data_IF_155237309427
#
_entry.id   IF_155237309427
#
_cell.length_a   1.000
_cell.length_b   1.000
_cell.length_c   1.000
_cell.angle_alpha   90.00
_cell.angle_beta   90.00
_cell.angle_gamma   90.00
#
_symmetry.space_group_name_H-M   'P 1'
#
loop_
_entity.id
_entity.type
_entity.pdbx_description
1 polymer ?
#
# COMPACT_ATOMS: atom_id res chain seq x y z
N UNK A 1 2.07 19.92 -7.43
CA UNK A 1 1.14 19.58 -6.10
C UNK A 1 1.57 17.67 -6.65
N UNK A 2 2.43 17.02 -6.18
CA UNK A 2 2.32 16.01 -6.14
C UNK A 2 1.05 14.72 -5.78
N UNK A 3 0.82 14.08 -6.90
CA UNK A 3 -0.58 13.26 -6.12
C UNK A 3 -0.16 12.49 -5.07
N UNK A 4 -0.64 12.16 -4.49
CA UNK A 4 -0.83 11.79 -2.84
C UNK A 4 -0.22 9.74 -3.62
N UNK A 5 0.64 9.43 -2.88
CA UNK A 5 0.88 8.05 -3.19
C UNK A 5 0.10 6.95 -3.39
N UNK A 6 0.10 6.02 -3.66
CA UNK A 6 -0.72 5.15 -3.98
C UNK A 6 -0.90 4.26 -2.59
N UNK A 7 -2.09 3.57 -2.31
CA UNK A 7 -1.99 3.22 -0.92
C UNK A 7 -2.65 1.81 -1.37
N UNK A 8 -1.88 0.82 -0.57
CA UNK A 8 -2.29 -1.03 -0.90
C UNK A 8 -2.90 -1.11 0.52
N UNK A 9 -4.77 -1.31 0.78
CA UNK A 9 -5.02 -1.74 1.62
C UNK A 9 -4.58 -3.64 1.81
N UNK A 10 -4.89 -4.37 3.05
CA UNK A 10 -4.15 -5.65 3.52
C UNK A 10 -4.92 -5.62 4.63
N UNK A 11 -4.64 -7.24 4.76
CA UNK A 11 -4.94 -8.53 6.04
C UNK A 11 -4.00 -9.32 5.78
N UNK A 12 -3.08 -9.85 7.00
CA UNK A 12 -2.18 -10.90 6.85
C UNK A 12 -2.96 -12.17 6.94
N UNK A 13 -4.41 -12.13 7.61
CA UNK A 13 -5.25 -13.52 7.33
C UNK A 13 -5.83 -13.31 5.67
N UNK A 14 -5.59 -12.35 4.95
CA UNK A 14 -5.86 -12.41 3.51
C UNK A 14 -5.04 -13.60 2.63
N UNK A 15 -5.52 -14.75 2.10
CA UNK A 15 -4.14 -15.56 0.88
C UNK A 15 -4.08 -14.66 -0.06
N UNK A 16 -5.05 -13.94 -0.63
CA UNK A 16 -5.14 -12.91 -1.96
C UNK A 16 -4.53 -11.32 -1.49
N UNK A 17 -4.20 -11.18 -0.53
CA UNK A 17 -3.46 -10.19 -0.03
C UNK A 17 -2.27 -10.64 -0.13
N UNK A 18 -1.42 -11.89 0.38
CA UNK A 18 -0.40 -12.11 0.43
C UNK A 18 0.13 -12.82 -0.96
N UNK A 19 -0.91 -13.37 -2.03
CA UNK A 19 -0.41 -13.34 -3.44
C UNK A 19 -0.24 -11.72 -3.96
N UNK A 20 -0.94 -10.53 -3.51
CA UNK A 20 -0.64 -8.87 -3.81
C UNK A 20 0.64 -8.78 -3.48
N UNK A 21 0.88 -9.05 -1.77
CA UNK A 21 1.92 -8.23 -1.79
C UNK A 21 3.18 -9.02 -2.31
N UNK A 22 3.22 -9.70 -2.85
CA UNK A 22 4.88 -10.41 -3.80
C UNK A 22 4.40 -10.09 -5.26
N UNK A 23 3.42 -9.27 -5.56
CA UNK A 23 3.98 -8.92 -6.85
C UNK A 23 4.18 -7.49 -6.95
N UNK A 24 2.91 -6.36 -5.76
CA UNK A 24 3.10 -5.44 -5.92
C UNK A 24 4.38 -4.31 -6.19
N UNK A 25 5.15 -4.70 -5.58
CA UNK A 25 6.54 -3.99 -6.16
C UNK A 25 7.24 -4.32 -7.47
N UNK A 26 6.75 -5.35 -7.94
CA UNK A 26 7.02 -4.74 -9.46
C UNK A 26 6.44 -4.86 -10.57
N UNK A 27 4.73 -4.35 -10.42
CA UNK A 27 3.53 -4.19 -10.96
C UNK A 27 3.42 -3.17 -10.90
N UNK A 28 3.20 -1.93 -9.94
CA UNK A 28 2.60 -0.85 -9.77
C UNK A 28 4.51 -0.01 -10.55
N UNK A 29 3.88 1.65 -11.11
CA UNK A 29 5.18 1.66 -11.70
C UNK A 29 5.31 2.76 -10.09
N UNK A 30 5.11 3.41 -9.46
CA UNK A 30 5.23 3.68 -8.11
C UNK A 30 5.04 3.27 -7.02
N UNK A 31 5.88 3.97 -5.71
CA UNK A 31 5.30 3.22 -4.50
C UNK A 31 4.22 3.50 -4.19
N UNK A 32 3.91 2.71 -3.03
CA UNK A 32 2.46 2.64 -2.65
C UNK A 32 3.00 2.48 -0.89
N UNK A 33 1.57 3.11 -0.13
CA UNK A 33 1.53 3.25 1.17
C UNK A 33 1.37 1.49 1.51
N UNK A 34 1.88 1.33 2.45
CA UNK A 34 1.34 -0.07 2.85
C UNK A 34 0.60 -0.28 4.23
N UNK A 35 -0.56 -0.47 4.05
CA UNK A 35 -1.71 0.32 4.84
C UNK A 35 -2.85 -1.11 5.68
N UNK A 36 -2.34 -1.50 6.80
CA UNK A 36 -2.99 -2.09 7.73
C UNK A 36 -4.06 -1.96 7.46
N UNK A 37 -5.63 -3.13 7.81
CA UNK A 37 -6.72 -3.02 7.70
C UNK A 37 -7.03 -4.14 8.37
N UNK A 38 -8.60 -4.48 9.67
CA UNK A 38 -9.00 -5.19 9.67
C UNK A 38 -10.11 -6.02 8.22
N UNK A 39 -9.54 -6.57 8.24
CA UNK A 39 -10.82 -7.13 6.83
C UNK A 39 -12.19 -7.56 7.08
N UNK A 40 -12.22 -8.28 8.54
CA UNK A 40 -13.25 -8.59 9.55
C UNK A 40 -14.44 -7.56 9.63
N UNK A 41 -13.92 -6.24 9.51
CA UNK A 41 -14.67 -4.99 9.36
C UNK A 41 -14.93 -4.32 8.70
N UNK A 42 -14.76 -4.87 6.84
CA UNK A 42 -14.84 -4.26 5.98
C UNK A 42 -16.11 -5.01 5.91
N UNK A 43 -17.00 -4.30 4.90
CA UNK A 43 -18.18 -5.02 4.48
C UNK A 43 -18.02 -6.01 2.94
N UNK A 44 -18.62 -7.42 3.48
CA UNK A 44 -18.27 -8.33 2.40
C UNK A 44 -19.22 -7.06 0.85
N UNK A 45 -18.34 -7.60 -0.11
CA UNK A 45 -19.14 -6.80 -1.24
C UNK A 45 -19.88 -8.07 -1.82
N UNK A 46 -21.26 -7.72 -2.60
CA UNK A 46 -21.99 -8.99 -3.02
C UNK A 46 -21.59 -9.21 -4.15
N UNK A 47 -21.07 -8.49 -5.08
CA UNK A 47 -20.13 -8.44 -6.33
C UNK A 47 -18.97 -9.49 -6.06
N UNK A 48 -18.47 -9.30 -4.89
CA UNK A 48 -16.81 -10.42 -4.61
C UNK A 48 -17.12 -11.74 -3.97
N UNK A 49 -17.27 -12.49 -3.84
CA UNK A 49 -16.74 -13.83 -3.70
C UNK A 49 -15.95 -13.74 -2.36
N UNK A 50 -14.84 -12.96 -2.93
CA UNK A 50 -13.34 -13.08 -2.29
C UNK A 50 -13.72 -11.52 -1.21
N UNK A 51 -14.29 -11.02 -0.75
CA UNK A 51 -14.25 -9.51 0.03
C UNK A 51 -14.14 -9.72 1.67
N UNK A 52 -14.69 -11.17 1.90
CA UNK A 52 -14.70 -12.29 3.23
C UNK A 52 -13.25 -12.86 3.21
N UNK A 53 -12.71 -12.95 4.30
CA UNK A 53 -11.87 -14.23 4.44
C UNK A 53 -12.14 -15.05 4.64
N UNK A 54 -13.67 -15.62 5.52
CA UNK A 54 -14.67 -16.69 5.25
C UNK A 54 -14.85 -17.05 4.36
N UNK A 55 -15.16 -16.16 3.01
CA UNK A 55 -15.80 -16.53 1.60
C UNK A 55 -14.28 -16.32 0.53
N UNK A 56 -13.07 -16.51 1.14
CA UNK A 56 -12.24 -16.20 0.50
C UNK A 56 -12.37 -17.92 -0.91
N UNK A 57 -11.50 -17.48 -2.09
CA UNK A 57 -11.59 -18.90 -3.45
C UNK A 57 -11.70 -20.15 -2.79
N UNK A 58 -12.27 -21.27 -3.23
CA UNK A 58 -11.39 -22.40 -2.72
C UNK A 58 -9.79 -22.63 -2.44
N UNK A 59 -9.35 -23.12 -1.43
CA UNK A 59 -7.53 -23.04 -1.38
C UNK A 59 -7.25 -23.92 -2.91
N UNK A 60 -7.43 -24.81 -3.99
CA UNK A 60 -7.16 -25.18 -4.83
C UNK A 60 -6.66 -23.98 -6.13
N UNK A 61 -8.19 -23.12 -5.93
CA UNK A 61 -7.42 -21.97 -6.84
C UNK A 61 -6.55 -20.97 -6.28
N UNK A 62 -6.34 -20.51 -4.97
CA UNK A 62 -5.49 -19.93 -4.56
C UNK A 62 -3.98 -20.38 -5.15
N UNK A 63 -3.87 -21.72 -4.79
CA UNK A 63 -3.05 -22.50 -5.05
C UNK A 63 -2.08 -22.36 -6.63
N UNK A 64 -3.08 -22.41 -7.29
CA UNK A 64 -3.19 -22.57 -8.84
C UNK A 64 -2.47 -20.90 -8.71
N UNK A 65 -2.98 -20.05 -8.39
CA UNK A 65 -2.66 -18.66 -8.69
C UNK A 65 -1.05 -18.27 -8.20
N UNK A 66 -0.65 -18.94 -7.34
CA UNK A 66 0.68 -18.82 -6.75
C UNK A 66 1.61 -19.45 -7.31
N UNK A 67 1.00 -21.22 -7.66
CA UNK A 67 1.89 -21.41 -8.96
C UNK A 67 1.87 -20.88 -9.88
N UNK A 68 1.01 -20.23 -10.50
CA UNK A 68 0.99 -19.15 -12.10
C UNK A 68 1.92 -18.10 -11.83
N UNK A 69 2.39 -16.93 -10.61
CA UNK A 69 2.97 -16.51 -10.05
C UNK A 69 4.67 -17.15 -10.08
N UNK A 70 4.99 -18.15 -9.70
CA UNK A 70 6.15 -19.11 -9.84
C UNK A 70 6.38 -18.56 -8.01
N UNK A 71 5.42 -18.20 -7.23
CA UNK A 71 5.55 -18.69 -6.18
C UNK A 71 5.42 -19.93 -5.35
N UNK A 72 6.85 -20.13 -4.25
CA UNK A 72 6.34 -21.64 -3.22
C UNK A 72 4.78 -22.23 -3.40
N UNK A 73 5.16 -23.01 -3.20
CA UNK A 73 4.10 -24.45 -2.65
C UNK A 73 3.20 -23.49 -1.63
N UNK A 74 1.80 -23.05 -1.70
CA UNK A 74 1.27 -22.77 -0.75
C UNK A 74 0.58 -23.68 0.76
N UNK A 75 1.37 -23.23 2.06
CA UNK A 75 0.77 -23.72 3.23
C UNK A 75 -0.08 -22.95 3.91
N UNK A 76 -0.93 -24.13 3.90
CA UNK A 76 -2.15 -23.50 4.82
C UNK A 76 -1.79 -23.37 6.17
N UNK A 77 -2.26 -22.29 7.33
CA UNK A 77 -1.80 -22.65 8.59
C UNK A 77 -3.16 -22.91 9.31
N UNK A 78 -2.83 -23.38 10.45
CA UNK A 78 -3.73 -24.02 10.97
C UNK A 78 -3.85 -23.38 12.91
N UNK A 79 -5.39 -23.10 13.10
CA UNK A 79 -6.49 -22.71 11.92
C UNK A 79 -6.53 -21.80 11.09
N UNK A 80 -7.38 -22.30 9.94
CA UNK A 80 -7.86 -20.89 9.23
C UNK A 80 -8.90 -20.84 8.91
N UNK A 81 -9.95 -19.72 8.56
CA UNK A 81 -8.92 -18.58 8.93
C UNK A 81 -8.48 -18.31 10.44
N UNK A 82 -7.55 -17.66 10.63
CA UNK A 82 -6.61 -17.75 11.62
C UNK A 82 -7.53 -15.82 12.50
N UNK A 83 -7.24 -15.43 13.71
CA UNK A 83 -7.22 -14.28 14.06
C UNK A 83 -5.68 -13.37 13.62
N UNK A 84 -6.16 -12.17 13.04
CA UNK A 84 -4.83 -11.58 12.67
C UNK A 84 -4.79 -10.59 13.43
N UNK A 85 -5.48 -10.05 14.81
CA UNK A 85 -5.52 -8.92 15.27
C UNK A 85 -4.19 -8.56 15.88
N UNK A 86 -3.49 -9.82 16.52
CA UNK A 86 -2.35 -9.29 17.36
C UNK A 86 -1.40 -8.97 16.12
N UNK A 87 -1.09 -9.65 14.73
CA UNK A 87 -0.71 -9.47 13.60
C UNK A 87 -0.98 -7.73 12.78
N UNK A 88 -1.96 -7.73 12.75
CA UNK A 88 -2.20 -5.87 11.85
C UNK A 88 -1.83 -5.42 12.96
N UNK A 89 -2.13 -5.27 14.59
CA UNK A 89 -1.54 -4.48 15.57
C UNK A 89 -0.03 -4.03 15.42
N UNK A 90 0.89 -5.42 14.99
CA UNK A 90 2.32 -5.60 14.80
C UNK A 90 2.72 -4.84 13.27
N UNK A 91 1.77 -4.94 12.67
CA UNK A 91 1.91 -4.45 11.04
C UNK A 91 1.66 -2.50 11.55
N UNK A 92 1.08 -2.49 12.22
CA UNK A 92 0.60 -0.95 11.74
C UNK A 92 1.79 -0.50 13.40
N UNK A 93 2.40 -1.08 13.98
CA UNK A 93 3.20 -0.85 15.05
C UNK A 93 4.64 -0.58 13.57
N UNK A 94 4.99 -1.60 12.92
CA UNK A 94 5.76 -1.18 11.52
C UNK A 94 5.71 -0.56 10.92
N UNK A 95 4.47 0.27 10.54
CA UNK A 95 4.29 1.25 9.67
C UNK A 95 4.72 2.38 10.32
N UNK A 96 4.59 2.80 11.51
CA UNK A 96 4.68 4.17 12.59
C UNK A 96 6.61 3.68 12.55
N UNK A 97 7.46 3.13 12.23
CA UNK A 97 8.52 3.19 12.27
C UNK A 97 9.45 2.67 11.25
N UNK A 98 8.99 3.40 10.09
CA UNK A 98 8.87 2.79 8.51
C UNK A 98 9.80 1.35 7.99
N UNK A 99 8.74 0.28 8.70
CA UNK A 99 9.27 -1.06 8.89
C UNK A 99 7.29 -2.19 8.47
N UNK A 100 6.78 -1.05 7.41
CA UNK A 100 5.52 -1.80 7.18
C UNK A 100 5.36 -2.84 5.82
N UNK A 101 6.43 -2.65 5.07
CA UNK A 101 6.64 -3.36 3.40
C UNK A 101 7.66 -4.71 4.32
N UNK A 102 8.64 -4.52 4.58
CA UNK A 102 9.70 -5.75 5.02
C UNK A 102 8.36 -6.39 6.22
N UNK A 103 7.68 -6.29 7.17
CA UNK A 103 7.33 -6.89 8.10
C UNK A 103 5.95 -7.37 7.29
N UNK A 104 5.31 -7.05 6.92
CA UNK A 104 4.20 -7.31 6.06
C UNK A 104 4.33 -8.52 5.21
N UNK A 105 5.69 -8.51 4.21
CA UNK A 105 6.33 -9.91 3.71
C UNK A 105 6.76 -10.90 4.18
N UNK A 106 7.34 -10.24 5.18
CA UNK A 106 8.06 -11.71 6.35
C UNK A 106 6.63 -12.27 6.50
N UNK A 107 5.84 -11.57 7.46
CA UNK A 107 4.54 -12.38 8.10
C UNK A 107 3.49 -13.20 6.84
N UNK A 108 3.56 -12.41 5.98
CA UNK A 108 2.64 -13.29 4.82
C UNK A 108 2.97 -14.74 4.08
N UNK A 109 4.72 -14.60 4.48
CA UNK A 109 5.58 -15.92 3.78
C UNK A 109 5.60 -16.84 5.54
N UNK A 110 5.42 -16.20 6.52
CA UNK A 110 5.48 -16.56 8.03
C UNK A 110 3.92 -17.87 7.87
N UNK A 111 3.23 -17.34 7.44
CA UNK A 111 1.63 -18.03 7.00
C UNK A 111 1.41 -18.42 6.20
N UNK A 112 1.68 -18.51 4.84
CA UNK A 112 1.20 -18.66 3.18
C UNK A 112 2.58 -19.57 3.05
N UNK A 113 3.54 -19.25 2.96
CA UNK A 113 4.59 -20.15 2.98
C UNK A 113 5.46 -21.06 3.61
N UNK A 114 5.31 -20.38 5.23
CA UNK A 114 5.74 -21.39 6.08
C UNK A 114 4.68 -22.27 6.84
N UNK A 115 2.96 -21.86 6.84
CA UNK A 115 1.75 -22.47 7.23
C UNK A 115 1.67 -22.52 8.38
N UNK A 116 2.16 -21.48 8.80
CA UNK A 116 2.43 -20.53 10.71
C UNK A 116 1.15 -20.05 10.76
N UNK A 117 0.17 -20.17 11.75
CA UNK A 117 -0.80 -19.09 11.94
C UNK A 117 -0.62 -18.31 12.65
N UNK A 118 -0.71 -16.48 12.49
CA UNK A 118 -0.38 -15.06 13.29
C UNK A 118 -1.23 -14.96 14.23
N UNK A 119 -1.87 -15.90 14.48
CA UNK A 119 -2.42 -15.81 15.57
C UNK A 119 -1.19 -16.11 17.04
N UNK A 120 -0.41 -16.85 16.82
CA UNK A 120 0.41 -17.06 17.92
C UNK A 120 1.80 -15.85 17.41
N UNK A 121 1.38 -15.18 18.79
CA UNK A 121 2.77 -14.37 18.94
C UNK A 121 4.18 -14.76 18.77
N UNK A 122 4.67 -16.34 18.55
CA UNK A 122 6.10 -16.74 18.17
C UNK A 122 6.31 -16.58 16.89
N UNK A 123 4.97 -16.72 15.83
CA UNK A 123 5.55 -16.32 14.23
C UNK A 123 5.41 -15.05 14.42
N UNK A 124 4.50 -14.19 14.86
CA UNK A 124 4.44 -12.72 14.52
C UNK A 124 5.62 -11.95 14.89
N UNK A 125 6.29 -12.97 16.06
CA UNK A 125 7.95 -12.18 16.04
C UNK A 125 8.90 -12.77 15.02
N UNK A 126 9.20 -14.12 15.04
CA UNK A 126 9.77 -14.43 14.32
C UNK A 126 9.31 -13.47 12.55
N UNK A 127 8.69 -13.24 12.09
CA UNK A 127 8.32 -12.17 11.18
C UNK A 127 9.04 -11.22 11.59
N UNK A 128 8.95 -10.54 12.57
CA UNK A 128 9.27 -9.14 13.29
C UNK A 128 10.97 -8.88 13.52
N UNK A 129 11.41 -10.10 13.57
CA UNK A 129 12.81 -10.29 13.93
C UNK A 129 13.65 -10.50 12.51
N UNK A 130 13.10 -11.27 11.46
CA UNK A 130 13.91 -11.35 10.08
C UNK A 130 13.62 -9.32 9.56
N UNK A 131 13.07 -8.56 10.09
CA UNK A 131 12.92 -7.20 9.76
C UNK A 131 13.99 -6.49 10.51
N UNK A 132 14.41 -6.63 11.71
CA UNK A 132 15.19 -5.72 12.62
C UNK A 132 14.49 -5.44 13.74
N UNK A 133 13.60 -5.93 13.64
CA UNK A 133 12.43 -5.58 14.63
C UNK A 133 12.70 -6.34 16.19
N UNK A 134 12.46 -5.32 17.31
CA UNK A 134 13.60 -6.13 18.58
C UNK A 134 12.40 -7.13 19.56
N UNK A 135 12.04 -8.01 19.63
CA UNK A 135 10.82 -8.62 19.98
C UNK A 135 10.16 -7.82 21.40
N UNK A 136 10.65 -7.02 22.16
CA UNK A 136 9.75 -6.63 23.44
C UNK A 136 9.40 -5.28 23.19
N UNK A 137 10.19 -4.57 22.15
CA UNK A 137 9.40 -3.34 21.61
C UNK A 137 8.30 -3.36 20.56
N UNK A 138 8.48 -4.68 19.64
CA UNK A 138 7.11 -5.12 19.25
C UNK A 138 5.84 -5.67 19.44
N UNK A 139 6.36 -6.17 20.72
CA UNK A 139 5.01 -6.41 21.53
C UNK A 139 4.25 -5.61 22.42
N UNK A 140 5.84 -4.46 22.97
CA UNK A 140 4.53 -3.53 23.80
C UNK A 140 4.27 -2.60 22.62
N UNK A 141 4.58 -2.36 21.56
CA UNK A 141 4.24 -1.29 20.25
C UNK A 141 2.74 -1.79 20.18
N UNK A 142 2.62 -3.07 20.17
CA UNK A 142 1.10 -3.80 19.37
C UNK A 142 0.08 -3.16 20.82
N UNK A 143 0.77 -3.82 21.86
CA UNK A 143 0.20 -3.31 23.07
C UNK A 143 -0.56 -2.00 23.10
N UNK A 144 0.09 -1.22 22.49
CA UNK A 144 -0.09 0.34 22.76
C UNK A 144 -1.59 0.74 22.38
N UNK A 145 -2.22 1.80 23.13
CA UNK A 145 -3.66 2.23 22.99
C UNK A 145 -3.35 3.04 21.55
N UNK A 146 -2.70 3.79 21.13
CA UNK A 146 -2.28 4.57 20.22
C UNK A 146 -2.18 3.53 18.40
N UNK A 147 -1.21 2.48 19.17
CA UNK A 147 -1.95 1.52 17.58
C UNK A 147 -2.92 0.97 17.62
N UNK A 148 -3.75 0.54 18.51
CA UNK A 148 -4.74 -0.12 18.30
C UNK A 148 -5.90 1.14 17.68
N UNK A 149 -5.89 2.45 17.89
CA UNK A 149 -6.62 3.73 17.74
C UNK A 149 -6.03 3.69 16.09
N UNK A 150 -4.71 3.78 15.56
CA UNK A 150 -4.23 3.90 14.50
C UNK A 150 -4.80 3.19 13.66
N UNK A 151 -4.92 1.61 13.56
CA UNK A 151 -5.08 0.36 13.37
C UNK A 151 -6.73 0.66 12.89
N UNK A 152 -7.60 1.28 13.89
CA UNK A 152 -9.09 1.19 14.04
C UNK A 152 -9.31 2.87 12.78
N UNK A 153 -8.48 3.78 12.92
CA UNK A 153 -8.21 5.11 11.94
C UNK A 153 -8.38 4.50 10.65
N UNK A 154 -7.19 3.75 10.08
CA UNK A 154 -6.79 3.14 9.01
C UNK A 154 -7.74 2.46 8.20
N UNK A 155 -8.33 1.80 9.08
CA UNK A 155 -10.09 0.85 8.55
C UNK A 155 -10.86 1.54 8.52
N UNK A 156 -11.15 2.31 9.31
CA UNK A 156 -12.34 3.53 9.29
C UNK A 156 -11.94 4.46 7.72
N UNK A 157 -10.66 4.57 7.37
CA UNK A 157 -10.70 5.59 6.17
C UNK A 157 -10.88 4.66 5.27
N UNK A 158 -10.59 3.60 5.07
CA UNK A 158 -10.51 2.65 3.91
C UNK A 158 -11.59 2.26 3.41
N UNK A 159 -12.77 2.25 4.28
CA UNK A 159 -14.25 2.68 4.06
C UNK A 159 -14.69 3.76 3.81
N UNK A 160 -14.15 4.81 4.40
CA UNK A 160 -14.59 6.35 3.46
C UNK A 160 -13.92 6.13 1.88
N UNK A 161 -13.18 5.66 1.88
CA UNK A 161 -12.43 5.52 0.63
C UNK A 161 -13.09 4.37 -0.37
N UNK A 162 -14.50 3.79 0.09
CA UNK A 162 -15.08 2.61 -0.57
C UNK A 162 -13.69 1.62 -0.81
N UNK A 163 -12.90 1.32 0.11
CA UNK A 163 -12.38 -0.19 0.41
C UNK A 163 -13.56 -1.21 0.92
N UNK A 164 -13.95 -2.05 0.37
CA UNK A 164 -14.87 -3.50 0.50
C UNK A 164 -14.82 -4.68 0.73
N UNK A 165 -13.18 -4.63 0.33
CA UNK A 165 -12.57 -5.90 0.49
C UNK A 165 -10.83 -6.07 0.74
N UNK A 166 -9.76 -6.70 0.72
CA UNK A 166 -8.69 -6.99 0.40
C UNK A 166 -8.21 -7.97 -0.10
N UNK A 167 -6.71 -8.16 -1.06
CA UNK A 167 -6.38 -6.81 -1.51
C UNK A 167 -6.87 -5.62 -2.49
N UNK A 168 -6.71 -4.28 -1.63
CA UNK A 168 -7.23 -3.10 -2.57
C UNK A 168 -5.86 -2.33 -2.89
N UNK A 169 -6.20 -1.31 -3.68
CA UNK A 169 -5.01 -0.40 -4.43
C UNK A 169 -5.89 0.86 -4.27
N UNK A 170 -5.53 2.03 -3.66
CA UNK A 170 -6.25 3.31 -3.82
C UNK A 170 -5.38 4.16 -4.63
N UNK A 171 -6.14 4.95 -5.63
CA UNK A 171 -4.83 5.57 -6.42
C UNK A 171 -5.93 7.20 -6.47
N UNK A 172 -5.61 8.05 -5.66
CA UNK A 172 -6.00 9.54 -5.87
C UNK A 172 -7.77 9.07 -5.03
N UNK A 173 -8.63 9.10 -6.15
CA UNK A 173 -9.78 8.98 -5.03
C UNK A 173 -10.79 7.60 -5.90
N UNK A 174 -10.10 6.48 -6.56
CA UNK A 174 -10.12 5.41 -6.91
C UNK A 174 -10.09 4.31 -6.03
N UNK A 175 -10.79 2.98 -6.24
CA UNK A 175 -10.13 2.35 -5.61
C UNK A 175 -10.32 1.34 -6.11
N UNK A 176 -9.37 0.46 -6.48
CA UNK A 176 -9.32 -1.22 -7.07
C UNK A 176 -8.73 -2.37 -6.46
N UNK A 177 -9.76 -3.45 -6.63
CA UNK A 177 -9.91 -4.21 -5.94
C UNK A 177 -10.34 -5.55 -6.57
N UNK A 178 -9.95 -7.05 -6.64
CA UNK A 178 -10.72 -8.04 -7.18
C UNK A 178 -9.37 -8.35 -8.45
N UNK A 179 -10.04 -9.19 -9.83
CA UNK A 179 -9.25 -9.59 -10.59
C UNK A 179 -8.18 -8.41 -11.11
N UNK A 180 -7.41 -8.26 -11.53
CA UNK A 180 -6.37 -7.28 -12.74
C UNK A 180 -6.81 -5.71 -11.62
N UNK A 181 -6.66 -5.93 -10.09
CA UNK A 181 -6.42 -4.90 -9.39
C UNK A 181 -4.70 -3.93 -9.73
N UNK A 182 -4.07 -4.62 -10.09
CA UNK A 182 -2.93 -3.98 -10.66
C UNK A 182 -2.68 -3.30 -11.66
N UNK A 183 -3.03 -4.00 -12.70
CA UNK A 183 -3.14 -3.56 -14.16
C UNK A 183 -4.05 -2.31 -14.39
N UNK A 184 -5.13 -2.49 -13.84
CA UNK A 184 -6.16 -0.92 -13.81
C UNK A 184 -5.64 -0.07 -12.61
N UNK A 185 -4.79 -0.46 -11.59
CA UNK A 185 -4.14 0.42 -10.69
C UNK A 185 -3.36 1.61 -11.28
N UNK A 186 -2.38 0.30 -11.76
CA UNK A 186 -0.86 0.86 -12.77
C UNK A 186 -1.48 1.69 -14.06
N UNK A 187 -2.22 1.17 -14.57
CA UNK A 187 -3.23 2.63 -15.85
C UNK A 187 -3.57 3.62 -15.11
N UNK A 188 -3.86 3.46 -14.11
CA UNK A 188 -4.60 5.00 -13.08
C UNK A 188 -3.30 5.80 -13.21
N UNK A 189 -2.57 5.25 -12.22
CA UNK A 189 -0.88 6.01 -11.72
C UNK A 189 0.06 6.54 -13.03
N UNK A 190 -0.17 5.49 -14.23
CA UNK A 190 0.67 6.09 -15.62
C UNK A 190 0.11 7.63 -15.74
N UNK A 191 -1.83 7.15 -15.77
CA UNK A 191 -2.58 8.26 -17.06
C UNK A 191 -2.06 9.55 -15.72
N UNK A 192 -2.55 9.74 -14.20
CA UNK A 192 -2.16 10.86 -13.44
C UNK A 192 -0.72 11.32 -13.92
N UNK A 193 0.23 11.02 -13.82
CA UNK A 193 1.64 11.20 -13.62
C UNK A 193 1.50 12.13 -15.32
N UNK A 194 1.14 11.45 -16.29
CA UNK A 194 0.84 12.23 -17.79
C UNK A 194 0.18 13.16 -17.97
N UNK A 195 -0.70 13.20 -17.06
CA UNK A 195 -1.88 14.97 -16.73
C UNK A 195 -0.52 15.69 -16.10
N UNK A 196 -0.12 15.20 -14.55
CA UNK A 196 0.59 16.26 -13.95
C UNK A 196 1.88 16.87 -14.93
N UNK A 197 2.56 16.34 -15.66
CA UNK A 197 3.23 16.39 -16.54
C UNK A 197 2.82 17.35 -17.77
N UNK A 198 1.84 17.60 -18.21
CA UNK A 198 1.34 18.29 -19.35
C UNK A 198 0.65 19.69 -18.13
N UNK A 199 0.41 19.82 -17.15
CA UNK A 199 -0.17 20.54 -16.41
C UNK A 199 1.23 21.52 -15.76
N UNK A 200 2.44 20.89 -15.60
CA UNK A 200 3.67 21.65 -15.60
C UNK A 200 4.11 22.54 -16.72
N UNK A 201 4.08 21.88 -18.02
CA UNK A 201 4.84 21.90 -19.08
C UNK A 201 4.00 23.56 -19.20
N UNK A 202 2.55 23.70 -19.06
CA UNK A 202 1.40 24.34 -19.82
C UNK A 202 1.56 26.12 -18.82
N UNK A 203 2.19 25.48 -17.72
CA UNK A 203 2.84 26.81 -16.68
C UNK A 203 4.01 27.69 -17.41
N UNK A 204 4.62 26.66 -17.48
CA UNK A 204 6.44 27.23 -17.95
C UNK A 204 6.15 27.86 -19.30
N UNK A 205 4.97 27.64 -20.61
CA UNK A 205 4.72 28.30 -21.88
C UNK A 205 4.40 29.95 -21.56
N UNK A 206 3.66 30.25 -20.63
CA UNK A 206 2.98 31.31 -19.89
C UNK A 206 4.28 32.86 -19.34
N UNK A 207 5.59 32.43 -18.83
CA UNK A 207 6.43 33.17 -18.60
C UNK A 207 7.14 33.89 -19.60
N UNK A 208 7.62 33.69 -20.50
CA UNK A 208 8.37 34.33 -21.64
C UNK A 208 7.28 35.43 -22.47
N UNK A 209 6.97 36.49 -21.92
CA UNK A 209 6.50 37.93 -22.48
C UNK A 209 7.69 38.74 -22.50
N UNK A 210 8.55 38.61 -23.73
CA UNK A 210 9.20 39.57 -24.05
C UNK A 210 9.40 40.72 -23.68
N UNK A 211 10.04 41.42 -23.08
CA UNK A 211 10.02 43.33 -22.92
C UNK A 211 11.77 43.90 -23.55
N UNK A 212 11.33 44.35 -24.46
CA UNK A 212 11.74 44.56 -25.19
C UNK A 212 13.10 45.90 -24.51
N UNK A 213 14.47 45.32 -24.35
CA UNK A 213 15.52 46.19 -23.89
C UNK A 213 15.56 47.54 -24.32
N UNK A 214 15.11 48.56 -23.92
CA UNK A 214 15.69 49.94 -24.23
C UNK A 214 17.25 50.61 -23.94
N UNK A 215 17.87 50.34 -24.30
CA UNK A 215 19.22 51.05 -24.27
C UNK A 215 18.89 52.42 -24.00
N UNK A 216 19.95 52.58 -23.35
CA UNK A 216 19.72 54.88 -22.73
C UNK A 216 20.68 55.28 -24.12
N UNK A 217 20.28 56.23 -24.56
CA UNK A 217 20.60 57.03 -25.40
C UNK A 217 21.79 57.82 -24.47
N UNK A 218 23.59 57.70 -25.09
CA UNK A 218 24.47 59.07 -24.61
C UNK A 218 24.07 60.06 -24.73
N UNK A 219 24.24 60.65 -23.84
CA UNK A 219 24.14 62.24 -24.26
C UNK A 219 25.62 62.76 -23.92
N UNK A 220 25.64 63.19 -24.66
CA UNK A 220 27.35 63.66 -25.29
C UNK A 220 26.85 65.30 -24.74
N UNK A 221 27.80 65.44 -23.67
CA UNK A 221 28.24 67.23 -22.87
C UNK A 221 28.97 67.31 -23.14
N UNK A 222 29.34 68.56 -24.26
CA UNK A 222 30.45 69.39 -24.67
C UNK A 222 30.67 70.32 -23.22
N UNK A 223 31.89 70.63 -23.10
CA UNK A 223 31.57 71.67 -21.85
C UNK A 223 32.51 72.50 -22.79
N UNK A 224 32.86 73.51 -22.26
CA UNK A 224 34.23 74.59 -22.40
C UNK A 224 33.97 75.36 -21.32
N UNK A 225 35.55 75.83 -21.23
CA UNK A 225 37.12 76.44 -20.37
C UNK A 225 37.54 76.23 -19.32
#
# INVERSE_FOLDING_TARGET
MSSPPAAFYFDLASPLAYLAAERILQVLPGPAEWRPVLARELPASSESPTANIAQAPPHAEIERRARELGLQPLRWPEPFPFDSTLAMRVATYAASIGRAVPFAQAAFRQAFAGGNSLESADYVLIAAAACEMHPAAVLQGAELRSTAERLAATTATALQAGVTEVPAVVVGERVFAGERLFERAAQQMRSDATGAAHATGAADATGAADEPYVLPLRRSGSGPA
#
